data_IF_355536286338
#
_entry.id   IF_355536286338
#
_cell.length_a   1.000
_cell.length_b   1.000
_cell.length_c   1.000
_cell.angle_alpha   90.00
_cell.angle_beta   90.00
_cell.angle_gamma   90.00
#
_symmetry.space_group_name_H-M   'P 1'
#
loop_
_entity.id
_entity.type
_entity.pdbx_description
1 polymer ?
#
# COMPACT_ATOMS: atom_id res chain seq x y z
N UNK A 1 -7.12 46.13 46.88
CA UNK A 1 -6.14 45.06 46.87
C UNK A 1 -5.84 43.60 46.35
N UNK A 2 -6.54 43.39 45.33
CA UNK A 2 -6.79 42.46 45.38
C UNK A 2 -5.70 41.33 44.38
N UNK A 3 -5.29 40.24 45.19
CA UNK A 3 -4.09 39.56 44.33
C UNK A 3 -4.44 38.58 43.38
N UNK A 4 -4.05 38.46 42.16
CA UNK A 4 -4.32 37.60 40.90
C UNK A 4 -3.85 36.42 41.32
N UNK A 5 -4.81 35.04 41.45
CA UNK A 5 -4.02 33.92 41.29
C UNK A 5 -3.63 33.52 40.04
N UNK A 6 -1.77 33.41 39.86
CA UNK A 6 -2.11 32.68 38.29
C UNK A 6 -2.28 31.11 38.17
N UNK A 7 -3.12 30.51 37.60
CA UNK A 7 -3.45 29.01 37.36
C UNK A 7 -2.01 28.84 36.63
N UNK A 8 -1.18 28.04 37.53
CA UNK A 8 -0.23 26.98 36.52
C UNK A 8 -0.78 26.29 35.73
N UNK A 9 -0.67 26.06 34.72
CA UNK A 9 -1.15 25.19 32.93
C UNK A 9 -0.30 24.34 33.14
N UNK A 10 0.00 23.34 33.97
CA UNK A 10 0.18 21.76 33.67
C UNK A 10 0.43 21.78 32.49
N UNK A 11 1.89 21.48 32.03
CA UNK A 11 1.88 21.05 30.47
C UNK A 11 1.52 19.45 30.51
N UNK A 12 0.61 18.54 30.15
CA UNK A 12 1.39 17.16 30.49
C UNK A 12 1.46 16.83 29.37
N UNK A 13 2.29 16.59 28.94
CA UNK A 13 3.99 16.04 27.91
C UNK A 13 2.77 14.34 27.90
N UNK A 14 2.15 14.25 26.67
CA UNK A 14 1.85 13.25 26.45
C UNK A 14 3.22 12.43 25.54
N UNK A 15 3.33 11.38 26.89
CA UNK A 15 4.59 10.28 26.72
C UNK A 15 3.42 9.21 25.59
N UNK A 16 4.23 9.71 24.14
CA UNK A 16 3.82 8.93 23.34
C UNK A 16 5.03 7.53 23.13
N UNK A 17 4.17 6.37 23.93
CA UNK A 17 4.89 5.18 23.97
C UNK A 17 5.13 4.65 22.72
N UNK A 18 6.11 4.58 21.99
CA UNK A 18 7.03 4.70 21.01
C UNK A 18 7.03 2.97 21.12
N UNK A 19 6.33 2.00 21.71
CA UNK A 19 6.70 0.48 21.15
C UNK A 19 6.07 0.14 19.69
N UNK A 20 6.56 0.90 19.35
CA UNK A 20 6.05 0.26 17.53
C UNK A 20 7.40 -0.63 17.20
N UNK A 21 7.43 -1.47 17.47
CA UNK A 21 8.19 -2.71 16.70
C UNK A 21 7.80 -2.49 15.41
N UNK A 22 8.64 -1.72 14.69
CA UNK A 22 9.02 -1.34 13.03
C UNK A 22 9.20 -3.13 12.36
N UNK A 23 7.87 -3.97 12.24
CA UNK A 23 7.93 -5.18 11.69
C UNK A 23 9.48 -5.90 10.55
N UNK A 24 10.55 -6.11 11.40
CA UNK A 24 11.68 -5.82 10.56
C UNK A 24 11.41 -6.73 9.10
N UNK A 25 11.60 -5.73 8.06
CA UNK A 25 11.50 -6.25 6.49
C UNK A 25 11.97 -7.57 6.09
N UNK A 26 11.85 -8.62 5.86
CA UNK A 26 11.97 -9.71 5.65
C UNK A 26 12.72 -9.83 4.51
N UNK A 27 13.56 -10.57 3.71
CA UNK A 27 13.55 -10.69 2.05
C UNK A 27 12.27 -11.86 1.69
N UNK A 28 12.32 -11.21 0.85
CA UNK A 28 11.20 -11.65 -0.32
C UNK A 28 12.06 -13.26 -0.50
N UNK A 29 10.78 -14.28 -0.75
CA UNK A 29 10.79 -15.71 -0.89
C UNK A 29 10.08 -16.27 -1.92
N UNK A 30 10.28 -17.08 -2.46
CA UNK A 30 9.66 -17.61 -3.46
C UNK A 30 8.30 -18.83 -2.93
N UNK A 31 7.40 -18.69 -3.05
CA UNK A 31 6.07 -19.24 -2.52
C UNK A 31 5.37 -20.24 -3.68
N UNK A 32 4.22 -21.17 -3.19
CA UNK A 32 4.01 -22.38 -3.88
C UNK A 32 2.55 -21.07 -5.29
N UNK A 33 2.12 -20.41 -4.54
CA UNK A 33 1.35 -19.59 -5.12
C UNK A 33 2.13 -18.43 -6.73
N UNK A 34 3.68 -18.26 -6.30
CA UNK A 34 4.55 -17.82 -7.33
C UNK A 34 5.99 -18.12 -7.05
N UNK A 35 6.06 -18.85 -8.37
CA UNK A 35 7.48 -19.35 -8.01
C UNK A 35 9.05 -18.40 -8.66
N UNK A 36 8.40 -17.72 -9.66
CA UNK A 36 9.04 -16.36 -10.29
C UNK A 36 8.71 -15.33 -9.67
N UNK A 37 9.43 -14.16 -9.84
CA UNK A 37 9.19 -12.52 -9.17
C UNK A 37 8.23 -12.48 -9.92
N UNK A 38 7.96 -12.24 -11.28
CA UNK A 38 7.31 -11.96 -12.18
C UNK A 38 5.69 -12.37 -12.24
N UNK A 39 5.84 -13.35 -11.54
CA UNK A 39 4.23 -13.75 -10.83
C UNK A 39 3.83 -13.06 -10.11
N UNK A 40 4.70 -13.05 -9.12
CA UNK A 40 4.38 -11.94 -8.02
C UNK A 40 3.82 -10.78 -8.38
N UNK A 41 4.60 -10.14 -9.22
CA UNK A 41 4.33 -8.84 -9.81
C UNK A 41 2.63 -8.87 -10.42
N UNK A 42 2.62 -9.75 -11.26
CA UNK A 42 1.51 -9.78 -12.01
C UNK A 42 0.32 -10.50 -11.31
N UNK A 43 0.39 -10.67 -10.26
CA UNK A 43 -0.65 -10.90 -9.11
C UNK A 43 -0.99 -9.42 -8.57
N UNK A 44 0.18 -8.58 -8.27
CA UNK A 44 0.11 -7.31 -7.27
C UNK A 44 -0.64 -6.35 -8.54
N UNK A 45 -0.30 -6.57 -9.85
CA UNK A 45 -1.46 -5.82 -10.90
C UNK A 45 -0.52 -4.16 -10.72
N UNK A 46 -0.96 -3.47 -10.99
CA UNK A 46 -1.58 -2.19 -10.79
C UNK A 46 0.08 -1.40 -12.00
N UNK A 47 0.13 -2.35 -13.44
CA UNK A 47 1.37 -1.91 -13.90
C UNK A 47 2.74 -1.87 -13.55
N UNK A 48 2.52 -3.29 -12.83
CA UNK A 48 4.03 -3.96 -12.02
C UNK A 48 4.92 -4.36 -12.65
N UNK A 49 3.99 -5.12 -13.68
CA UNK A 49 4.76 -6.04 -14.29
C UNK A 49 5.28 -5.71 -15.49
N UNK A 50 4.50 -4.49 -16.51
CA UNK A 50 5.12 -4.12 -17.31
C UNK A 50 6.37 -2.80 -17.39
N UNK A 51 6.22 -2.21 -15.54
CA UNK A 51 7.26 -1.01 -15.30
C UNK A 51 8.31 -1.65 -14.64
N UNK A 52 8.57 -2.72 -13.93
CA UNK A 52 9.18 -3.73 -13.26
C UNK A 52 9.98 -5.36 -13.41
N UNK A 53 9.11 -6.03 -14.46
CA UNK A 53 9.79 -6.87 -15.22
C UNK A 53 10.91 -6.84 -15.56
N UNK A 54 11.25 -6.09 -16.03
CA UNK A 54 12.77 -5.39 -17.15
C UNK A 54 14.11 -5.64 -15.80
N UNK A 55 13.58 -5.02 -14.79
CA UNK A 55 14.21 -4.89 -13.46
C UNK A 55 14.67 -5.53 -12.35
N UNK A 56 14.18 -6.76 -12.49
CA UNK A 56 13.48 -7.47 -11.67
C UNK A 56 13.61 -9.04 -12.40
N UNK A 57 14.62 -9.44 -12.47
CA UNK A 57 14.81 -11.20 -13.31
C UNK A 57 14.76 -11.68 -11.85
N UNK A 58 15.31 -11.54 -10.98
CA UNK A 58 15.77 -12.43 -9.80
C UNK A 58 14.91 -11.71 -8.58
N UNK A 59 14.92 -13.12 -7.33
CA UNK A 59 14.51 -12.93 -6.04
C UNK A 59 15.19 -11.83 -5.24
N UNK A 60 16.37 -11.87 -5.63
CA UNK A 60 17.43 -11.17 -5.17
C UNK A 60 17.23 -9.47 -5.49
N UNK A 61 17.01 -9.41 -7.24
CA UNK A 61 16.92 -8.02 -7.22
C UNK A 61 15.64 -7.18 -6.83
N UNK A 62 14.58 -8.14 -6.92
CA UNK A 62 13.24 -8.00 -6.15
C UNK A 62 13.46 -7.81 -4.60
N UNK A 63 13.84 -8.09 -3.98
CA UNK A 63 14.51 -7.93 -2.75
C UNK A 63 15.04 -7.03 -2.17
N UNK A 64 16.27 -6.75 -3.23
CA UNK A 64 17.05 -5.24 -3.23
C UNK A 64 16.14 -4.01 -3.63
N UNK A 65 15.23 -4.39 -4.69
CA UNK A 65 14.57 -2.62 -5.00
C UNK A 65 13.22 -2.64 -3.77
N UNK A 66 12.80 -3.68 -2.97
CA UNK A 66 12.02 -3.42 -2.03
C UNK A 66 12.41 -3.20 -1.02
N UNK A 67 14.15 -3.16 -0.36
CA UNK A 67 15.21 -2.58 0.29
C UNK A 67 15.31 -0.85 0.34
N UNK A 68 15.23 -0.78 -1.25
CA UNK A 68 15.84 0.28 -1.70
C UNK A 68 14.80 1.52 -1.47
N UNK A 69 13.08 1.08 -1.15
CA UNK A 69 12.44 1.79 -1.09
C UNK A 69 11.91 2.19 -2.47
N UNK A 70 11.02 3.17 -2.81
CA UNK A 70 9.81 3.92 -3.68
C UNK A 70 10.93 4.83 -4.63
N UNK A 71 12.10 5.15 -4.12
CA UNK A 71 12.79 6.00 -5.48
C UNK A 71 13.30 5.48 -6.89
N UNK A 72 13.35 4.15 -6.92
CA UNK A 72 13.85 2.93 -8.02
C UNK A 72 12.66 2.55 -8.77
N UNK A 73 11.54 2.53 -7.89
CA UNK A 73 10.22 3.06 -8.72
C UNK A 73 9.70 3.89 -9.30
N UNK A 74 9.96 5.00 -8.58
CA UNK A 74 9.62 6.70 -9.21
C UNK A 74 10.77 6.88 -10.65
N UNK A 75 11.57 5.96 -10.67
CA UNK A 75 12.69 6.56 -11.85
C UNK A 75 12.10 5.43 -12.78
N UNK A 76 11.25 4.10 -12.70
CA UNK A 76 10.63 3.01 -13.86
C UNK A 76 9.44 4.12 -13.73
N UNK A 77 8.90 5.32 -13.84
CA UNK A 77 7.78 5.81 -14.04
C UNK A 77 6.32 5.84 -13.53
N UNK A 78 6.53 4.55 -12.08
CA UNK A 78 5.15 4.56 -11.71
C UNK A 78 4.77 5.73 -10.94
N UNK A 79 3.19 5.52 -10.94
CA UNK A 79 2.79 6.99 -10.12
C UNK A 79 2.75 6.58 -8.85
N UNK A 80 2.71 7.61 -7.75
CA UNK A 80 2.56 7.53 -6.93
C UNK A 80 1.22 6.58 -5.99
N UNK A 81 0.67 6.15 -6.36
CA UNK A 81 -0.18 5.30 -6.37
C UNK A 81 0.21 3.95 -6.46
N UNK A 82 0.58 3.89 -7.86
CA UNK A 82 1.17 2.35 -7.57
C UNK A 82 2.16 1.77 -6.77
N UNK A 83 2.85 2.88 -6.76
CA UNK A 83 4.31 2.77 -5.54
C UNK A 83 4.17 2.39 -4.52
N UNK A 84 2.53 3.02 -3.94
CA UNK A 84 2.32 2.92 -2.41
C UNK A 84 1.66 2.02 -2.37
N UNK A 85 0.93 0.94 -3.15
CA UNK A 85 0.31 -0.11 -3.38
C UNK A 85 1.31 -1.38 -3.55
N UNK A 86 2.26 -1.23 -4.07
CA UNK A 86 3.15 -2.37 -4.98
C UNK A 86 3.87 -2.61 -3.45
N UNK A 87 4.37 -1.23 -2.79
CA UNK A 87 5.01 -1.70 -1.50
C UNK A 87 4.36 -2.52 -0.70
N UNK A 88 3.19 -1.76 -0.54
CA UNK A 88 2.55 -2.67 0.84
C UNK A 88 2.35 -3.97 0.09
N UNK A 89 2.26 -4.26 -1.16
CA UNK A 89 1.85 -5.65 -1.33
C UNK A 89 3.06 -6.63 -1.37
N UNK A 90 4.20 -5.77 -1.44
CA UNK A 90 5.56 -6.39 -0.88
C UNK A 90 5.96 -6.47 0.30
N UNK A 91 5.20 -5.87 1.54
CA UNK A 91 5.44 -5.76 2.68
C UNK A 91 4.64 -6.56 3.25
N UNK A 92 3.59 -7.40 2.55
CA UNK A 92 2.64 -8.47 3.10
C UNK A 92 3.29 -9.58 2.58
N UNK A 93 3.66 -9.53 1.88
CA UNK A 93 4.38 -10.79 0.98
C UNK A 93 5.86 -11.26 2.13
N UNK A 94 6.26 -10.02 2.08
CA UNK A 94 7.41 -10.08 3.35
C UNK A 94 7.14 -10.70 4.58
N UNK A 95 5.69 -10.35 4.90
CA UNK A 95 5.42 -11.09 6.43
C UNK A 95 4.80 -12.24 5.90
N UNK A 96 4.81 -13.50 4.98
CA UNK A 96 4.27 -14.68 4.56
C UNK A 96 3.40 -14.21 4.40
N UNK A 97 2.18 -13.60 4.04
CA UNK A 97 0.74 -13.64 3.73
C UNK A 97 1.31 -14.45 2.29
N UNK A 98 -0.31 -15.36 1.85
CA UNK A 98 -0.11 -15.67 0.33
C UNK A 98 -0.62 -14.12 -0.67
N UNK A 99 0.09 -14.53 -1.60
CA UNK A 99 -0.84 -13.11 -2.94
C UNK A 99 -2.25 -13.41 -2.59
N UNK A 100 -2.87 -14.68 -2.78
CA UNK A 100 -4.18 -14.36 -2.98
C UNK A 100 -4.98 -13.50 -1.75
N UNK A 101 -4.52 -13.80 -0.80
CA UNK A 101 -5.02 -13.44 0.81
C UNK A 101 -5.16 -11.53 0.66
N UNK A 102 -3.76 -10.95 0.37
CA UNK A 102 -4.27 -9.88 0.26
C UNK A 102 -4.34 -8.69 -1.15
N UNK A 103 -4.00 -9.81 -2.39
CA UNK A 103 -4.27 -8.87 -3.64
C UNK A 103 -6.06 -8.48 -3.67
N UNK A 104 -6.40 -7.41 -3.50
CA UNK A 104 -7.66 -7.31 -4.19
C UNK A 104 -8.22 -6.93 -6.02
N UNK A 105 -9.01 -7.51 -5.84
CA UNK A 105 -9.23 -7.71 -7.47
C UNK A 105 -9.82 -5.68 -7.89
N UNK A 106 -10.13 -5.12 -8.95
CA UNK A 106 -10.08 -3.99 -9.23
C UNK A 106 -11.60 -4.01 -9.39
N UNK A 107 -12.47 -3.02 -8.27
CA UNK A 107 -13.43 -2.54 -8.21
C UNK A 107 -13.80 -2.52 -9.82
N UNK A 108 -15.39 -3.50 -9.44
CA UNK A 108 -16.29 -3.65 -10.63
C UNK A 108 -16.99 -2.07 -10.85
N UNK A 109 -16.98 -2.31 -12.23
CA UNK A 109 -17.43 -0.80 -12.61
C UNK A 109 -18.79 -0.67 -12.02
N UNK A 110 -19.12 1.07 -11.50
CA UNK A 110 -20.56 1.35 -11.27
C UNK A 110 -21.22 0.97 -12.15
N UNK A 111 -22.51 0.47 -12.02
CA UNK A 111 -23.62 -0.65 -12.85
C UNK A 111 -24.43 1.00 -12.94
N UNK A 112 -24.52 1.54 -11.83
CA UNK A 112 -25.19 2.95 -12.16
C UNK A 112 -24.38 4.06 -12.28
N UNK A 113 -24.26 5.01 -12.58
CA UNK A 113 -24.11 6.58 -12.96
C UNK A 113 -25.09 7.56 -12.60
N UNK A 114 -24.86 7.93 -11.26
CA UNK A 114 -25.94 8.74 -10.58
C UNK A 114 -25.50 8.48 -9.22
N UNK A 115 -26.50 9.81 -8.61
CA UNK A 115 -26.81 9.69 -6.99
C UNK A 115 -28.07 10.39 -6.68
N UNK A 116 -29.10 9.80 -5.82
CA UNK A 116 -29.83 10.45 -5.07
C UNK A 116 -31.25 9.69 -6.06
N UNK A 117 -32.36 10.24 -5.33
CA UNK A 117 -33.97 9.60 -5.44
C UNK A 117 -34.05 9.98 -7.01
N UNK A 118 -33.70 11.20 -7.93
CA UNK A 118 -33.95 11.61 -9.25
C UNK A 118 -33.08 10.67 -10.74
N UNK A 119 -31.94 9.76 -9.82
CA UNK A 119 -31.62 8.38 -10.76
C UNK A 119 -31.77 7.15 -9.89
N UNK A 120 -32.91 6.89 -10.68
CA UNK A 120 -33.27 5.55 -10.26
C UNK A 120 -33.02 4.17 -11.16
N UNK A 121 -32.24 2.74 -10.72
CA UNK A 121 -31.80 2.17 -11.85
C UNK A 121 -31.25 2.05 -13.11
N UNK A 122 -30.53 3.76 -13.18
CA UNK A 122 -29.78 4.20 -14.32
C UNK A 122 -30.87 4.96 -15.03
N UNK A 123 -31.84 5.32 -14.62
CA UNK A 123 -32.54 6.62 -15.24
C UNK A 123 -33.57 7.45 -14.76
N UNK A 124 -33.32 8.32 -15.17
CA UNK A 124 -33.52 9.93 -14.62
C UNK A 124 -34.93 9.64 -14.28
N UNK A 125 -35.40 9.70 -13.12
CA UNK A 125 -37.23 9.73 -12.88
C UNK A 125 -37.02 11.09 -12.78
N UNK A 126 -38.74 11.55 -13.90
CA UNK A 126 -39.04 12.97 -13.96
C UNK A 126 -40.09 13.25 -12.70
#
# INVERSE_FOLDING_TARGET
>A
MFAALRASSSSHVRAFSSTARAALKMPLRPHAETPAPVDLLSKIGRNADKKLAEKVPDWKALTELYFKGTKPMSDAGMTPRERRYVMWALERYSHGDAPSTFIRPPKPPKKIRGWGPRVQHGKRVK
#
